data_IF_533410518512
#
_entry.id   IF_533410518512
#
_cell.length_a   1.000
_cell.length_b   1.000
_cell.length_c   1.000
_cell.angle_alpha   90.00
_cell.angle_beta   90.00
_cell.angle_gamma   90.00
#
_symmetry.space_group_name_H-M   'P 1'
#
loop_
_entity.id
_entity.type
_entity.pdbx_description
1 polymer ?
#
# COMPACT_ATOMS: atom_id res chain seq x y z
N UNK A 1 0.31 -1.85 -25.11
CA UNK A 1 1.15 -2.11 -24.12
C UNK A 1 0.89 -3.64 -23.84
N UNK A 2 -0.36 -4.08 -22.81
CA UNK A 2 -0.40 -5.43 -22.45
C UNK A 2 -0.20 -6.54 -23.74
N UNK A 3 -1.25 -6.20 -24.75
CA UNK A 3 -1.07 -6.75 -25.85
C UNK A 3 0.04 -7.13 -26.66
N UNK A 4 1.02 -6.50 -26.58
CA UNK A 4 2.33 -6.14 -26.59
C UNK A 4 3.50 -7.00 -26.15
N UNK A 5 2.90 -7.06 -25.00
CA UNK A 5 3.99 -8.20 -23.84
C UNK A 5 3.29 -9.53 -23.71
N UNK A 6 2.64 -9.83 -24.58
CA UNK A 6 1.73 -11.38 -24.72
C UNK A 6 0.68 -11.39 -23.39
N UNK A 7 0.18 -10.45 -23.21
CA UNK A 7 -0.98 -10.21 -22.23
C UNK A 7 -2.02 -10.35 -23.38
N UNK A 8 -2.91 -11.44 -23.45
CA UNK A 8 -4.27 -11.46 -24.58
C UNK A 8 -5.16 -11.58 -24.39
N UNK A 9 -5.26 -12.19 -22.93
CA UNK A 9 -6.69 -11.77 -22.05
C UNK A 9 -6.80 -10.63 -21.00
N UNK A 10 -6.79 -9.98 -21.76
CA UNK A 10 -6.84 -8.73 -20.46
C UNK A 10 -8.18 -8.04 -19.93
N UNK A 11 -9.72 -8.05 -19.28
CA UNK A 11 -10.80 -7.65 -19.34
C UNK A 11 -10.77 -6.98 -18.29
N UNK A 12 -11.09 -6.13 -17.75
CA UNK A 12 -11.29 -4.89 -16.45
C UNK A 12 -12.85 -5.58 -16.22
N UNK A 13 -12.70 -5.72 -14.52
CA UNK A 13 -13.56 -6.44 -13.66
C UNK A 13 -13.99 -5.26 -13.12
N UNK A 14 -15.32 -4.68 -12.98
CA UNK A 14 -15.69 -3.80 -12.02
C UNK A 14 -16.55 -4.31 -11.38
N UNK A 15 -15.99 -4.08 -9.96
CA UNK A 15 -16.52 -4.62 -8.42
C UNK A 15 -17.84 -3.06 -8.16
N UNK A 16 -18.89 -3.67 -8.38
CA UNK A 16 -19.99 -2.60 -8.23
C UNK A 16 -21.51 -2.66 -7.23
N UNK A 17 -22.60 -2.06 -6.70
CA UNK A 17 -23.35 -2.53 -6.43
C UNK A 17 -24.15 -3.63 -7.22
N UNK A 18 -24.21 -3.38 -9.13
CA UNK A 18 -24.85 -4.54 -10.01
C UNK A 18 -23.89 -5.26 -10.41
N UNK A 19 -22.52 -5.65 -9.71
CA UNK A 19 -21.43 -6.21 -10.35
C UNK A 19 -20.54 -6.52 -9.03
N UNK A 20 -21.20 -7.22 -7.80
CA UNK A 20 -20.81 -7.34 -6.47
C UNK A 20 -19.65 -8.49 -6.33
N UNK A 21 -18.84 -8.11 -5.67
CA UNK A 21 -17.71 -8.74 -5.24
C UNK A 21 -17.90 -10.26 -5.89
N UNK A 22 -18.58 -10.46 -4.82
CA UNK A 22 -18.86 -12.01 -4.52
C UNK A 22 -19.85 -12.75 -5.10
N UNK A 23 -20.64 -12.10 -6.32
CA UNK A 23 -21.10 -12.54 -7.70
C UNK A 23 -20.54 -13.54 -7.97
N UNK A 24 -21.02 -15.06 -8.25
CA UNK A 24 -20.47 -16.13 -8.77
C UNK A 24 -19.63 -15.82 -10.28
N UNK A 25 -19.80 -15.25 -11.23
CA UNK A 25 -18.67 -15.11 -12.37
C UNK A 25 -17.74 -13.60 -12.21
N UNK A 26 -18.25 -12.97 -11.00
CA UNK A 26 -16.70 -12.08 -10.54
C UNK A 26 -15.39 -12.81 -10.30
N UNK A 27 -16.55 -13.72 -8.81
CA UNK A 27 -15.05 -15.19 -8.14
C UNK A 27 -14.76 -15.66 -9.03
N UNK A 28 -15.19 -16.23 -10.25
CA UNK A 28 -14.65 -17.53 -11.50
C UNK A 28 -13.83 -16.82 -12.34
N UNK A 29 -14.44 -15.20 -12.62
CA UNK A 29 -13.22 -14.61 -13.28
C UNK A 29 -11.66 -14.48 -12.46
N UNK A 30 -12.03 -13.52 -10.84
CA UNK A 30 -10.79 -13.99 -10.36
C UNK A 30 -9.50 -15.18 -10.22
N UNK A 31 -10.66 -16.17 -9.79
CA UNK A 31 -10.13 -17.13 -9.96
C UNK A 31 -9.08 -17.63 -10.97
N UNK A 32 -10.01 -17.70 -12.05
CA UNK A 32 -9.34 -18.05 -13.78
C UNK A 32 -8.04 -16.66 -13.77
N UNK A 33 -7.99 -15.84 -13.30
CA UNK A 33 -6.43 -14.44 -13.84
C UNK A 33 -5.29 -15.15 -13.02
N UNK A 34 -4.44 -14.84 -13.78
CA UNK A 34 -3.11 -15.13 -13.81
C UNK A 34 -2.11 -14.04 -13.29
N UNK A 35 -2.81 -12.88 -13.42
CA UNK A 35 -2.29 -11.29 -12.59
C UNK A 35 -3.82 -10.64 -12.64
N UNK A 36 -3.73 -10.21 -11.29
CA UNK A 36 -4.21 -8.93 -10.85
C UNK A 36 -3.84 -7.86 -10.90
N UNK A 37 -4.34 -6.45 -11.37
CA UNK A 37 -3.99 -5.23 -11.19
C UNK A 37 -4.69 -4.25 -10.67
N UNK A 38 -4.70 -3.97 -9.19
CA UNK A 38 -5.26 -2.99 -8.67
C UNK A 38 -4.82 -1.76 -9.04
N UNK A 39 -5.56 -1.04 -10.10
CA UNK A 39 -5.95 0.23 -10.57
C UNK A 39 -5.60 1.63 -9.69
N UNK A 40 -5.24 2.51 -9.81
CA UNK A 40 -5.63 3.88 -9.44
C UNK A 40 -6.74 4.27 -9.24
N UNK A 41 -7.41 5.38 -8.33
CA UNK A 41 -8.65 5.56 -8.53
C UNK A 41 -8.83 6.31 -6.75
N UNK A 42 -10.00 5.81 -6.12
CA UNK A 42 -10.51 6.21 -4.91
C UNK A 42 -10.21 5.03 -4.44
N UNK A 43 -9.27 5.11 -3.43
CA UNK A 43 -8.84 4.33 -2.57
C UNK A 43 -9.77 3.86 -1.31
N UNK A 44 -10.97 4.44 -0.74
CA UNK A 44 -11.90 4.31 0.37
C UNK A 44 -12.71 3.90 -0.36
N UNK A 45 -13.37 3.96 -1.52
CA UNK A 45 -14.14 2.95 -2.36
C UNK A 45 -13.94 1.25 -2.56
N UNK A 46 -12.58 1.41 -2.94
CA UNK A 46 -11.81 0.39 -3.06
C UNK A 46 -11.64 -1.12 -1.85
N UNK A 47 -11.44 -0.04 -0.36
CA UNK A 47 -11.63 -0.65 0.38
C UNK A 47 -13.00 -1.44 0.43
N UNK A 48 -14.17 -0.17 0.72
CA UNK A 48 -15.53 -0.65 1.33
C UNK A 48 -15.93 -1.23 0.22
N UNK A 49 -16.04 -1.88 -1.03
CA UNK A 49 -16.12 -2.91 -1.91
C UNK A 49 -15.46 -3.97 -1.37
N UNK A 50 -14.52 -4.05 -1.17
CA UNK A 50 -13.57 -5.52 -1.09
C UNK A 50 -13.47 -6.07 0.52
N UNK A 51 -13.27 -4.90 1.43
CA UNK A 51 -13.25 -5.57 2.69
C UNK A 51 -14.70 -6.44 3.12
N UNK A 52 -13.99 -7.51 4.14
CA UNK A 52 -15.43 -8.37 4.29
C UNK A 52 -15.98 -9.38 3.31
N UNK A 53 -15.17 -9.30 1.98
CA UNK A 53 -16.03 -10.15 0.66
C UNK A 53 -15.29 -11.17 0.49
N UNK A 54 -16.09 -12.48 -0.27
CA UNK A 54 -15.01 -13.41 -0.17
C UNK A 54 -13.88 -13.58 -1.97
N UNK A 55 -14.33 -12.53 -1.97
CA UNK A 55 -13.83 -11.73 -3.31
C UNK A 55 -11.98 -11.85 -2.48
N UNK A 56 -12.37 -10.80 -2.11
CA UNK A 56 -10.63 -10.29 -1.06
C UNK A 56 -10.10 -11.36 -0.35
N UNK A 57 -10.87 -12.61 0.05
CA UNK A 57 -10.75 -13.93 0.63
C UNK A 57 -9.90 -14.87 -0.38
N UNK A 58 -10.63 -14.70 -1.44
CA UNK A 58 -9.84 -15.91 -2.46
C UNK A 58 -8.65 -14.81 -2.87
N UNK A 59 -8.61 -14.00 -3.36
CA UNK A 59 -7.43 -12.68 -3.72
C UNK A 59 -6.43 -13.13 -2.82
N UNK A 60 -6.50 -13.21 -1.38
CA UNK A 60 -5.62 -13.36 -0.22
C UNK A 60 -5.21 -14.77 -0.62
N UNK A 61 -6.15 -15.80 -1.02
CA UNK A 61 -5.42 -17.21 -0.84
C UNK A 61 -4.62 -17.33 -2.05
N UNK A 62 -4.76 -16.87 -3.23
CA UNK A 62 -4.20 -16.70 -4.19
C UNK A 62 -2.72 -15.74 -4.38
N UNK A 63 -2.81 -15.22 -3.76
CA UNK A 63 -1.93 -14.44 -3.48
C UNK A 63 -0.23 -15.31 -3.05
N UNK A 64 -0.94 -15.76 -1.97
CA UNK A 64 0.14 -16.77 -0.80
C UNK A 64 0.24 -17.77 -1.50
N UNK A 65 -0.11 -18.52 -2.15
CA UNK A 65 -0.11 -20.23 -2.46
C UNK A 65 -0.08 -20.23 -3.73
N UNK A 66 -0.86 -19.44 -4.66
CA UNK A 66 -0.78 -19.62 -6.09
C UNK A 66 0.82 -19.43 -6.92
N UNK A 67 1.29 -20.54 -7.06
CA UNK A 67 2.86 -20.39 -7.50
C UNK A 67 2.51 -19.78 -9.17
N UNK A 68 3.37 -18.49 -8.95
CA UNK A 68 3.50 -17.56 -10.68
C UNK A 68 1.96 -16.63 -10.57
N UNK A 69 1.55 -16.71 -9.80
CA UNK A 69 -0.03 -15.46 -9.42
C UNK A 69 0.53 -14.17 -8.98
N UNK A 70 0.39 -13.40 -10.05
CA UNK A 70 0.74 -11.78 -9.87
C UNK A 70 -0.17 -10.80 -9.83
N UNK A 71 0.28 -9.94 -8.32
CA UNK A 71 -0.54 -9.00 -7.88
C UNK A 71 0.42 -7.76 -7.66
N UNK A 72 -0.61 -6.69 -8.55
CA UNK A 72 0.13 -5.28 -8.39
C UNK A 72 -1.03 -4.39 -8.45
N UNK A 73 -0.31 -3.29 -8.02
CA UNK A 73 -1.36 -2.42 -7.84
C UNK A 73 -0.44 -0.56 -8.02
N UNK A 74 -0.79 0.12 -7.99
CA UNK A 74 -0.70 1.36 -8.70
C UNK A 74 -1.34 2.56 -7.97
N UNK A 75 -0.46 3.55 -7.49
CA UNK A 75 -1.15 4.79 -6.84
C UNK A 75 -2.36 4.59 -5.76
N UNK A 76 -3.41 4.54 -5.65
CA UNK A 76 -4.70 4.26 -4.39
C UNK A 76 -4.41 2.51 -4.70
N UNK A 77 -4.38 2.03 -5.55
CA UNK A 77 -4.22 0.55 -5.50
C UNK A 77 -3.07 0.22 -4.94
N UNK A 78 -1.92 0.69 -5.08
CA UNK A 78 -0.71 0.17 -4.18
C UNK A 78 -1.42 0.66 -2.73
N UNK A 79 -1.74 2.03 -1.96
CA UNK A 79 -1.87 1.52 -0.64
C UNK A 79 -2.59 0.95 -0.05
N UNK A 80 -3.53 0.54 -0.95
CA UNK A 80 -4.54 -0.27 -0.42
C UNK A 80 -4.26 -1.87 -0.48
N UNK A 81 -3.05 -2.30 -0.94
CA UNK A 81 -2.06 -3.37 -0.05
C UNK A 81 -1.88 -3.52 0.45
N UNK A 82 -1.45 -2.50 1.50
CA UNK A 82 -0.82 -2.09 2.46
C UNK A 82 -1.50 -2.70 3.95
N UNK A 83 -1.32 -3.16 5.32
CA UNK A 83 -2.18 -3.90 6.50
C UNK A 83 -2.74 -2.60 6.67
N UNK A 84 -2.53 -1.24 6.34
CA UNK A 84 -3.24 0.28 6.70
C UNK A 84 -2.74 0.77 5.65
N UNK A 85 -3.88 2.07 5.54
CA UNK A 85 -4.39 2.76 4.55
C UNK A 85 -4.22 4.10 4.85
N UNK A 86 -3.14 5.27 4.37
CA UNK A 86 -3.51 6.80 4.40
C UNK A 86 -4.43 7.37 3.60
N UNK A 87 -5.65 7.81 4.17
CA UNK A 87 -6.41 8.40 3.30
C UNK A 87 -6.81 9.89 3.44
N UNK A 88 -6.05 10.42 4.80
CA UNK A 88 -6.02 11.65 4.41
C UNK A 88 -4.70 12.30 5.20
N UNK A 89 -4.16 13.63 4.87
CA UNK A 89 -3.43 14.35 5.33
C UNK A 89 -2.47 15.73 3.96
N UNK A 90 -2.69 17.05 4.74
CA UNK A 90 -2.29 17.42 4.02
C UNK A 90 -1.25 18.49 4.40
N UNK A 91 0.05 18.10 3.76
CA UNK A 91 1.35 18.95 4.00
C UNK A 91 1.70 18.90 5.47
N UNK A 92 2.49 20.04 6.41
CA UNK A 92 3.04 20.42 7.66
C UNK A 92 2.07 20.01 8.89
N UNK A 93 0.73 20.27 8.45
CA UNK A 93 -0.18 20.12 9.16
C UNK A 93 -0.29 18.34 9.40
N UNK A 94 0.06 17.54 8.73
CA UNK A 94 0.23 16.23 8.89
C UNK A 94 0.80 15.27 10.28
N UNK A 95 1.87 16.43 10.64
CA UNK A 95 2.62 16.27 12.18
C UNK A 95 2.09 16.88 13.08
N UNK A 96 0.53 16.84 13.05
CA UNK A 96 -0.24 17.37 14.40
C UNK A 96 -1.13 16.05 14.62
N UNK A 97 -1.53 16.08 15.97
CA UNK A 97 -2.79 15.41 16.36
C UNK A 97 -4.24 15.53 15.73
N UNK A 98 -4.60 14.31 14.82
CA UNK A 98 -5.02 14.22 14.20
C UNK A 98 -5.27 14.64 13.03
N UNK A 99 -4.18 14.91 12.48
CA UNK A 99 -3.39 15.78 10.99
C UNK A 99 -3.85 14.24 9.38
N UNK A 100 -3.73 13.65 10.22
CA UNK A 100 -4.01 12.20 9.31
C UNK A 100 -5.27 11.30 9.14
N UNK A 101 -5.73 10.88 8.68
CA UNK A 101 -6.77 9.80 8.38
C UNK A 101 -6.08 8.10 7.83
N UNK A 102 -6.08 7.48 8.75
CA UNK A 102 -6.16 5.83 8.19
C UNK A 102 -7.07 5.29 8.57
N UNK A 103 -6.92 4.00 7.20
CA UNK A 103 -8.22 3.14 7.64
C UNK A 103 -7.60 1.42 7.11
N UNK A 104 -8.37 0.67 7.53
CA UNK A 104 -7.75 -0.86 7.38
C UNK A 104 -7.85 -0.87 5.90
N UNK A 105 -6.48 -1.26 5.30
CA UNK A 105 -6.00 -1.18 4.02
C UNK A 105 -6.41 -3.04 3.17
N UNK A 106 -6.43 -3.68 2.23
CA UNK A 106 -6.55 -5.00 2.07
C UNK A 106 -5.84 -5.87 2.85
N UNK A 107 -4.76 -5.81 3.61
CA UNK A 107 -4.07 -6.34 4.18
C UNK A 107 -3.62 -7.77 3.21
N UNK A 108 -2.98 -7.45 2.24
CA UNK A 108 -2.11 -8.38 1.00
C UNK A 108 -0.99 -8.36 1.52
N UNK A 109 -0.38 -7.40 1.60
CA UNK A 109 0.88 -7.04 2.39
C UNK A 109 0.88 -6.16 3.89
N UNK A 110 0.70 -6.75 5.05
CA UNK A 110 0.15 -6.60 6.08
C UNK A 110 0.91 -6.05 7.07
N UNK A 111 2.50 -6.05 6.69
CA UNK A 111 3.84 -5.47 7.62
C UNK A 111 3.96 -4.12 6.65
N UNK A 112 3.45 -3.65 5.96
CA UNK A 112 3.65 -2.42 5.33
C UNK A 112 2.35 -1.79 5.03
N UNK A 113 2.59 -0.49 4.96
CA UNK A 113 2.32 0.79 5.14
C UNK A 113 2.64 1.63 3.54
N UNK A 114 1.66 1.84 2.58
CA UNK A 114 2.24 2.28 1.59
C UNK A 114 1.53 3.71 1.16
N UNK A 115 2.51 4.33 0.59
CA UNK A 115 2.35 5.89 0.37
C UNK A 115 2.61 6.04 -1.09
N UNK A 116 2.25 6.78 -1.75
CA UNK A 116 2.33 7.04 -3.43
C UNK A 116 2.54 8.29 -3.67
N UNK A 117 3.09 8.74 -4.74
CA UNK A 117 3.46 10.05 -5.81
C UNK A 117 3.91 10.67 -4.64
N UNK A 118 5.12 10.25 -3.44
CA UNK A 118 5.42 10.57 -2.21
C UNK A 118 5.77 11.83 -2.31
N UNK A 119 7.11 12.17 -3.33
CA UNK A 119 8.01 13.26 -3.16
C UNK A 119 7.03 14.15 -4.04
N UNK A 120 6.31 13.79 -4.99
CA UNK A 120 5.96 14.60 -6.00
C UNK A 120 4.66 15.48 -4.95
N UNK A 121 4.12 14.91 -3.84
CA UNK A 121 3.04 15.40 -3.17
C UNK A 121 3.63 15.73 -2.00
N UNK A 122 4.45 15.98 -1.43
CA UNK A 122 5.30 16.01 -0.69
C UNK A 122 4.82 15.56 0.69
N UNK A 123 4.76 14.32 0.39
CA UNK A 123 3.49 13.40 1.47
C UNK A 123 4.75 12.97 2.75
N UNK A 124 5.74 13.48 3.08
CA UNK A 124 6.48 12.66 4.20
C UNK A 124 6.32 13.32 5.23
N UNK A 125 5.24 14.27 5.64
CA UNK A 125 4.95 14.53 7.29
C UNK A 125 3.51 13.36 7.42
N UNK A 126 2.86 12.99 6.50
CA UNK A 126 1.66 12.15 6.54
C UNK A 126 2.35 10.68 7.01
N UNK A 127 3.09 10.34 6.04
CA UNK A 127 3.40 9.22 6.30
C UNK A 127 4.46 8.82 7.48
N UNK A 128 5.26 9.70 8.16
CA UNK A 128 5.95 9.84 9.12
C UNK A 128 5.24 9.71 10.33
N UNK A 129 3.83 10.52 10.32
CA UNK A 129 2.51 10.17 11.43
C UNK A 129 2.32 8.80 11.36
N UNK A 130 2.43 8.63 10.22
CA UNK A 130 1.45 7.00 9.78
C UNK A 130 2.34 5.72 10.56
N UNK A 131 3.65 6.01 10.50
CA UNK A 131 4.49 5.00 10.79
C UNK A 131 4.38 4.89 12.58
N UNK A 132 4.14 6.20 13.11
CA UNK A 132 4.22 6.45 14.47
C UNK A 132 2.99 6.27 15.24
N UNK A 133 1.76 5.97 14.50
CA UNK A 133 0.58 5.69 14.33
C UNK A 133 0.78 3.94 14.72
N UNK A 134 1.36 3.63 13.81
CA UNK A 134 1.50 2.05 13.48
C UNK A 134 3.00 1.66 13.77
N UNK A 135 3.91 1.80 14.88
CA UNK A 135 5.08 1.43 14.78
C UNK A 135 5.25 0.23 14.70
N UNK A 136 4.48 -0.95 14.38
CA UNK A 136 4.98 -1.92 13.83
C UNK A 136 4.96 -2.39 12.76
N UNK A 137 4.68 -1.19 11.67
CA UNK A 137 4.42 -1.60 10.19
C UNK A 137 6.02 -0.85 9.47
N UNK A 138 6.25 -1.13 8.34
CA UNK A 138 7.12 -0.22 7.71
C UNK A 138 5.99 1.03 6.95
N UNK A 139 6.61 1.59 6.95
CA UNK A 139 6.20 2.42 6.03
C UNK A 139 6.93 2.76 4.56
N UNK A 140 6.57 2.94 3.46
CA UNK A 140 6.90 2.77 1.80
C UNK A 140 6.43 3.96 1.47
N UNK A 141 7.09 4.83 1.04
CA UNK A 141 6.88 6.27 0.19
C UNK A 141 7.45 5.82 -1.14
N UNK A 142 6.19 5.80 -1.80
CA UNK A 142 6.50 5.30 -3.42
C UNK A 142 6.59 6.45 -4.50
N UNK A 143 7.79 6.48 -4.86
CA UNK A 143 7.57 8.03 -6.00
C UNK A 143 6.79 7.82 -7.24
N UNK A 144 6.65 8.65 -8.04
CA UNK A 144 6.38 8.03 -9.46
C UNK A 144 6.84 7.55 -10.38
N UNK A 145 6.67 6.80 -11.05
CA UNK A 145 7.12 5.97 -11.91
C UNK A 145 8.20 4.66 -11.27
N UNK A 146 7.94 4.71 -10.04
CA UNK A 146 8.69 3.55 -9.16
C UNK A 146 7.57 3.08 -8.45
N UNK A 147 8.43 1.73 -8.19
CA UNK A 147 7.65 0.54 -7.38
C UNK A 147 8.73 -0.57 -6.71
N UNK A 148 7.82 -1.04 -6.23
CA UNK A 148 9.14 -2.28 -5.31
C UNK A 148 8.44 -3.51 -5.92
N UNK A 149 9.27 -4.54 -6.10
CA UNK A 149 8.83 -5.86 -6.53
C UNK A 149 9.08 -7.00 -5.53
N UNK A 150 7.97 -7.91 -4.99
CA UNK A 150 8.00 -8.46 -4.00
C UNK A 150 8.11 -9.62 -4.12
N UNK A 151 9.52 -10.84 -3.93
CA UNK A 151 9.26 -12.11 -4.27
C UNK A 151 9.19 -13.33 -3.10
N UNK A 152 8.56 -13.99 -3.50
CA UNK A 152 8.77 -15.71 -1.69
C UNK A 152 10.25 -15.86 -1.44
N UNK A 153 10.82 -15.42 -0.41
CA UNK A 153 12.24 -15.58 0.11
C UNK A 153 13.45 -14.67 -0.12
N UNK A 154 12.67 -13.92 -0.79
CA UNK A 154 14.02 -13.07 -1.05
C UNK A 154 13.63 -11.36 -0.70
N UNK A 155 14.36 -10.27 -0.06
CA UNK A 155 14.24 -8.91 -0.50
C UNK A 155 13.26 -8.20 -1.12
N UNK A 156 12.47 -7.21 -0.77
CA UNK A 156 12.22 -6.65 -1.94
C UNK A 156 13.42 -5.67 -2.60
N UNK A 157 12.56 -5.69 -4.09
CA UNK A 157 13.70 -4.55 -4.95
C UNK A 157 13.12 -3.94 -5.65
N UNK A 158 13.98 -2.41 -5.42
CA UNK A 158 13.07 -1.20 -6.14
C UNK A 158 13.76 -1.54 -7.16
N UNK A 159 12.10 -0.78 -7.88
CA UNK A 159 12.27 -1.04 -9.64
C UNK A 159 12.16 0.91 -9.71
N UNK A 160 12.51 0.67 -11.52
CA UNK A 160 12.04 2.40 -12.02
C UNK A 160 12.90 3.12 -11.99
N UNK A 161 12.39 4.89 -11.73
CA UNK A 161 13.43 6.04 -12.44
C UNK A 161 13.39 7.27 -10.99
N UNK A 162 12.37 7.05 -10.35
CA UNK A 162 12.81 7.80 -8.80
C UNK A 162 12.96 7.20 -7.71
N UNK A 163 12.66 7.82 -6.27
CA UNK A 163 13.07 7.17 -5.17
C UNK A 163 12.02 6.16 -4.41
N UNK A 164 12.70 5.35 -3.61
CA UNK A 164 11.41 4.73 -2.55
C UNK A 164 11.82 5.33 -0.76
N UNK A 165 11.12 5.61 -0.55
CA UNK A 165 11.51 6.30 1.13
C UNK A 165 10.91 5.42 2.21
N UNK A 166 12.01 4.64 2.96
CA UNK A 166 11.15 3.65 3.50
C UNK A 166 11.84 4.37 5.25
N UNK A 167 10.41 4.44 5.87
CA UNK A 167 10.02 4.64 7.32
C UNK A 167 9.94 3.94 8.18
N UNK A 168 10.75 3.45 9.36
CA UNK A 168 10.61 2.63 10.53
C UNK A 168 10.69 3.06 11.92
N UNK A 169 9.68 2.92 12.52
CA UNK A 169 9.56 3.30 13.69
C UNK A 169 9.74 2.29 14.71
N UNK A 170 10.25 1.26 14.48
CA UNK A 170 10.16 -0.05 15.38
C UNK A 170 11.32 0.01 16.13
N UNK A 171 12.24 1.04 16.23
CA UNK A 171 13.01 1.37 16.93
C UNK A 171 13.79 2.40 17.63
N UNK A 172 12.54 3.43 17.74
CA UNK A 172 12.21 4.16 18.49
C UNK A 172 12.83 4.73 20.04
N UNK A 173 13.54 5.76 20.46
CA UNK A 173 13.52 5.60 21.67
C UNK A 173 12.86 6.71 22.20
N UNK A 174 12.03 7.65 21.98
CA UNK A 174 10.78 8.48 22.61
C UNK A 174 10.14 9.34 21.46
N UNK A 175 8.94 9.42 21.61
CA UNK A 175 7.92 10.03 21.14
C UNK A 175 6.52 10.28 22.02
N UNK A 176 5.84 11.09 21.55
CA UNK A 176 4.87 11.71 21.77
C UNK A 176 3.71 11.47 21.45
N UNK A 177 3.43 10.59 20.29
CA UNK A 177 2.17 10.30 20.30
C UNK A 177 1.35 9.25 21.05
N UNK A 178 1.31 8.29 22.44
CA UNK A 178 0.78 8.21 22.80
C UNK A 178 -0.19 9.07 23.58
N UNK A 179 0.22 9.88 23.93
CA UNK A 179 -0.53 11.19 24.36
C UNK A 179 -0.24 12.55 23.64
N UNK A 180 -0.91 12.57 22.45
CA UNK A 180 -0.66 13.56 21.60
C UNK A 180 -2.37 14.04 21.15
N UNK A 181 -2.47 14.96 21.78
CA UNK A 181 -3.86 15.38 21.46
C UNK A 181 -3.90 16.38 20.23
N UNK A 182 -4.84 16.34 19.69
CA UNK A 182 -5.83 17.31 18.64
C UNK A 182 -4.88 18.36 18.56
N UNK A 183 -4.39 19.00 17.29
CA UNK A 183 -3.93 20.07 16.80
C UNK A 183 -2.25 20.42 17.56
N UNK A 184 -1.73 19.57 18.55
CA UNK A 184 -0.45 19.50 19.27
C UNK A 184 0.75 19.05 18.14
N UNK A 185 1.96 19.15 17.83
CA UNK A 185 3.07 18.93 16.95
C UNK A 185 3.17 17.49 17.95
N UNK A 186 3.61 16.96 17.01
CA UNK A 186 4.46 15.26 17.01
C UNK A 186 5.55 15.40 17.23
N UNK A 187 6.24 14.42 17.73
CA UNK A 187 7.75 14.32 18.19
C UNK A 187 8.21 13.09 17.63
N UNK A 188 9.44 12.36 17.88
CA UNK A 188 9.86 11.20 17.48
C UNK A 188 11.56 11.25 17.92
N UNK A 189 11.47 10.45 18.48
CA UNK A 189 13.45 10.07 17.81
C UNK A 189 13.48 8.39 18.08
N UNK A 190 14.77 8.66 16.77
CA UNK A 190 15.01 6.93 16.52
C UNK A 190 14.52 6.77 15.91
N UNK A 191 13.92 7.35 14.52
CA UNK A 191 13.52 6.76 13.58
C UNK A 191 14.31 6.54 13.07
N UNK A 192 14.45 5.66 11.76
CA UNK A 192 15.32 5.35 10.56
C UNK A 192 14.84 5.55 9.34
N UNK A 193 15.38 5.96 8.74
CA UNK A 193 14.69 6.34 6.85
C UNK A 193 15.55 5.87 6.37
N UNK A 194 15.56 5.26 4.91
CA UNK A 194 16.24 4.91 3.52
C UNK A 194 15.71 5.47 2.91
N UNK A 195 16.54 5.86 1.73
CA UNK A 195 16.32 6.52 0.16
C UNK A 195 16.72 5.46 -0.36
N UNK A 196 15.75 4.67 -0.96
CA UNK A 196 16.25 3.68 -2.37
C UNK A 196 16.09 4.11 -3.25
N UNK A 197 17.05 3.55 -4.28
CA UNK A 197 16.74 4.02 -6.29
C UNK A 197 16.83 2.47 -6.84
N UNK A 198 16.15 2.28 -8.23
CA UNK A 198 16.31 1.55 -9.01
C UNK A 198 17.94 0.05 -8.83
N UNK A 199 17.35 -1.07 -8.09
CA UNK A 199 18.51 -2.14 -7.65
C UNK A 199 18.88 -1.79 -6.56
N UNK A 200 18.30 -1.38 -5.42
CA UNK A 200 18.17 -1.62 -4.09
C UNK A 200 16.98 -2.32 -3.76
N UNK A 201 17.81 -3.15 -2.31
CA UNK A 201 16.98 -4.03 -1.86
C UNK A 201 16.52 -3.84 -0.58
N UNK A 202 15.38 -4.30 -0.27
CA UNK A 202 14.60 -3.67 1.03
C UNK A 202 14.13 -4.92 1.76
N UNK A 203 14.81 -5.06 2.91
CA UNK A 203 14.06 -6.64 3.82
C UNK A 203 13.31 -6.11 4.08
N UNK A 204 11.88 -6.38 4.25
CA UNK A 204 10.34 -6.64 4.46
C UNK A 204 10.43 -7.21 5.82
N UNK A 205 10.34 -7.04 6.59
CA UNK A 205 10.85 -7.78 8.14
C UNK A 205 9.97 -9.22 8.28
#
# INVERSE_FOLDING_TARGET
>A
VLAQLGCHQVNHLQVTENQPADAPATLARLQAAALVFVTGGDQERLTEQLLGTQFLEVLRQRHQHDAGFILAGTSAGASALGGQMLVAGRGWRSLLGGGISVIPGLALLPSLLVDQHFIERERYPRLLHAVLAYPMLLGVGLSEETGLLLRPGRPAEVFGTEVVVVADARHLTATNYPTLAKGQPLSARGLRMDLLVAGDELVIG
#
